data_IF_785733925725
#
_entry.id   IF_785733925725
#
_cell.length_a   1.000
_cell.length_b   1.000
_cell.length_c   1.000
_cell.angle_alpha   90.00
_cell.angle_beta   90.00
_cell.angle_gamma   90.00
#
_symmetry.space_group_name_H-M   'P 1'
#
loop_
_entity.id
_entity.type
_entity.pdbx_description
1 polymer ?
#
# COMPACT_ATOMS: atom_id res chain seq x y z
N UNK A 1 15.03 3.04 -16.04
CA UNK A 1 15.21 3.06 -14.38
C UNK A 1 15.91 4.06 -14.14
N UNK A 2 15.49 5.75 -14.14
CA UNK A 2 16.21 6.79 -13.87
C UNK A 2 16.71 6.82 -12.54
N UNK A 3 17.57 7.23 -12.41
CA UNK A 3 18.92 7.72 -11.01
C UNK A 3 18.53 8.52 -10.19
N UNK A 4 17.96 8.75 -9.18
CA UNK A 4 17.77 10.57 -8.71
C UNK A 4 19.10 10.42 -7.70
N UNK A 5 19.63 11.97 -8.25
CA UNK A 5 20.79 12.45 -6.79
C UNK A 5 19.84 13.19 -5.40
N UNK A 6 18.56 12.96 -5.55
CA UNK A 6 18.09 13.43 -4.47
C UNK A 6 17.55 12.10 -3.42
N UNK A 7 18.78 11.82 -2.25
CA UNK A 7 18.79 11.14 -1.70
C UNK A 7 17.80 10.58 -0.52
N UNK A 8 16.65 11.69 0.23
CA UNK A 8 16.30 11.60 1.06
C UNK A 8 14.53 11.04 0.42
N UNK A 9 14.20 9.85 0.95
CA UNK A 9 13.08 9.27 1.04
C UNK A 9 12.37 9.45 2.38
N UNK A 10 10.78 9.03 1.72
CA UNK A 10 10.02 8.99 3.21
C UNK A 10 9.12 7.77 2.54
N UNK A 11 8.50 7.39 3.55
CA UNK A 11 7.73 5.75 3.13
C UNK A 11 6.17 6.42 3.78
N UNK A 12 5.18 6.60 2.56
CA UNK A 12 4.15 6.74 3.20
C UNK A 12 3.01 5.57 2.99
N UNK A 13 2.22 5.70 3.77
CA UNK A 13 1.12 4.21 3.87
C UNK A 13 -0.49 5.09 3.97
N UNK A 14 -0.97 4.14 3.26
CA UNK A 14 -2.60 4.87 3.09
C UNK A 14 -3.22 4.01 4.27
N UNK A 15 -3.82 4.96 5.32
CA UNK A 15 -4.09 4.91 6.78
C UNK A 15 -5.21 3.66 6.63
N UNK A 16 -6.24 3.49 5.59
CA UNK A 16 -7.23 2.47 5.87
C UNK A 16 -7.57 1.95 4.34
N UNK A 17 -7.83 0.30 4.33
CA UNK A 17 -8.23 -0.26 3.15
C UNK A 17 -9.61 0.26 2.50
N UNK A 18 -10.05 0.24 3.70
CA UNK A 18 -11.99 0.34 3.91
C UNK A 18 -12.63 1.63 2.93
N UNK A 19 -11.37 2.36 3.02
CA UNK A 19 -12.20 3.37 2.39
C UNK A 19 -11.85 3.47 0.97
N UNK A 20 -10.85 2.52 0.49
CA UNK A 20 -10.84 2.55 -0.86
C UNK A 20 -11.44 0.84 -1.40
N UNK A 21 -12.86 0.33 -1.06
CA UNK A 21 -13.09 -0.75 -1.55
C UNK A 21 -13.26 -1.26 -2.83
N UNK A 22 -13.25 -0.03 -3.62
CA UNK A 22 -13.69 -0.88 -5.18
C UNK A 22 -12.05 -0.68 -5.99
N UNK A 23 -11.04 -0.68 -5.55
CA UNK A 23 -9.57 -0.44 -6.06
C UNK A 23 -8.54 -1.33 -5.13
N UNK A 24 -8.38 -2.45 -5.53
CA UNK A 24 -7.34 -3.52 -5.30
C UNK A 24 -6.19 -3.11 -6.07
N UNK A 25 -5.96 -2.27 -6.87
CA UNK A 25 -4.61 -1.80 -7.97
C UNK A 25 -4.13 -0.72 -6.84
N UNK A 26 -4.61 -0.14 -5.53
CA UNK A 26 -4.67 1.19 -5.24
C UNK A 26 -3.37 0.45 -4.33
N UNK A 27 -2.33 1.76 -4.63
CA UNK A 27 -1.04 1.92 -3.79
C UNK A 27 -0.96 1.71 -2.26
N UNK A 28 -1.06 0.68 -1.67
CA UNK A 28 -1.27 0.86 -0.21
C UNK A 28 0.22 1.66 0.83
N UNK A 29 1.50 1.46 -0.09
CA UNK A 29 2.25 2.36 0.48
C UNK A 29 3.07 2.46 -0.87
N UNK A 30 3.92 4.00 -0.41
CA UNK A 30 4.89 4.34 -1.55
C UNK A 30 5.84 4.75 -0.88
N UNK A 31 7.39 4.35 -1.62
CA UNK A 31 8.52 5.03 -0.67
C UNK A 31 8.96 6.08 -2.66
N UNK A 32 8.66 7.39 -1.61
CA UNK A 32 8.89 8.92 -2.36
C UNK A 32 9.65 9.27 -2.28
N UNK A 33 10.04 10.91 -3.09
CA UNK A 33 11.47 11.41 -2.59
C UNK A 33 10.94 12.45 -1.78
N UNK A 34 12.04 12.59 -1.02
CA UNK A 34 11.63 13.70 0.37
C UNK A 34 12.74 15.19 -0.20
N UNK A 35 11.99 16.36 -0.07
CA UNK A 35 12.89 17.81 -0.12
C UNK A 35 13.32 18.22 1.32
N UNK A 36 14.07 18.38 1.89
CA UNK A 36 14.28 19.48 3.02
C UNK A 36 14.24 20.70 2.80
N UNK A 37 14.95 21.17 1.71
CA UNK A 37 14.94 22.46 1.49
C UNK A 37 13.35 22.82 1.25
N UNK A 38 12.34 21.85 0.97
CA UNK A 38 10.96 23.08 0.87
C UNK A 38 10.57 22.40 -1.43
N UNK A 39 9.26 22.54 -0.89
CA UNK A 39 9.10 22.08 -2.17
C UNK A 39 9.75 22.35 -4.02
N UNK A 40 10.30 22.39 -4.64
CA UNK A 40 11.25 22.94 -5.71
C UNK A 40 9.88 23.18 -6.64
N UNK A 41 10.17 24.50 -6.99
CA UNK A 41 9.41 24.88 -8.39
C UNK A 41 9.44 24.56 -9.84
N UNK A 42 10.34 23.69 -9.62
CA UNK A 42 11.28 22.69 -11.43
C UNK A 42 11.28 21.63 -10.67
N UNK A 43 11.25 20.59 -11.61
CA UNK A 43 12.03 19.36 -11.52
C UNK A 43 13.55 19.20 -11.75
N UNK A 44 14.28 18.67 -10.74
CA UNK A 44 15.38 18.61 -10.24
C UNK A 44 16.30 18.29 -11.95
N UNK A 45 17.42 18.80 -12.12
CA UNK A 45 18.13 18.01 -12.93
C UNK A 45 18.37 16.06 -13.05
N UNK A 46 18.06 15.48 -14.10
CA UNK A 46 17.97 14.01 -14.34
C UNK A 46 16.65 13.65 -13.81
N UNK A 47 15.54 14.52 -13.38
CA UNK A 47 14.60 13.94 -13.60
C UNK A 47 13.59 13.50 -14.61
N UNK A 48 13.62 12.10 -14.84
CA UNK A 48 12.79 11.50 -15.34
C UNK A 48 11.57 12.05 -16.56
N UNK A 49 11.37 12.34 -17.52
CA UNK A 49 10.36 12.99 -18.12
C UNK A 49 8.99 11.93 -18.49
N UNK A 50 8.92 10.82 -17.83
CA UNK A 50 7.84 9.85 -17.90
C UNK A 50 6.99 10.13 -16.49
N UNK A 51 7.84 10.88 -15.20
CA UNK A 51 7.21 11.03 -14.05
C UNK A 51 6.85 12.11 -13.86
N UNK A 52 5.59 12.62 -14.45
CA UNK A 52 5.06 13.88 -13.91
C UNK A 52 5.79 14.93 -12.71
N UNK A 53 6.18 15.43 -12.85
CA UNK A 53 6.98 16.45 -11.84
C UNK A 53 5.69 17.79 -11.32
N UNK A 54 4.97 18.05 -12.27
CA UNK A 54 3.77 19.32 -11.58
C UNK A 54 2.91 18.34 -10.90
N UNK A 55 2.43 17.24 -10.63
CA UNK A 55 1.87 16.45 -9.71
C UNK A 55 2.41 16.15 -8.66
N UNK A 56 3.48 17.01 -8.00
CA UNK A 56 4.09 16.79 -6.90
C UNK A 56 3.47 15.76 -5.76
N UNK A 57 2.07 16.52 -5.46
CA UNK A 57 1.38 15.84 -4.29
C UNK A 57 1.28 14.57 -4.40
N UNK A 58 1.66 13.54 -5.83
CA UNK A 58 1.65 12.10 -5.88
C UNK A 58 2.42 11.50 -5.33
N UNK A 59 4.01 12.14 -6.06
CA UNK A 59 5.33 11.43 -6.11
C UNK A 59 6.16 11.90 -5.31
N UNK A 60 5.93 13.20 -4.86
CA UNK A 60 7.10 13.77 -3.76
C UNK A 60 6.04 14.39 -2.28
N UNK A 61 7.15 14.44 -1.79
CA UNK A 61 7.22 15.52 0.02
C UNK A 61 7.74 16.10 0.21
N UNK A 62 7.72 17.44 0.95
CA UNK A 62 8.59 18.59 1.39
C UNK A 62 7.76 18.76 2.98
N UNK A 63 8.49 19.51 3.80
CA UNK A 63 8.30 19.82 5.31
C UNK A 63 6.89 20.70 4.92
N UNK A 64 6.75 21.56 4.29
CA UNK A 64 5.18 22.55 4.26
C UNK A 64 4.22 21.53 3.85
N UNK A 65 4.45 20.60 3.13
CA UNK A 65 3.17 19.50 2.80
C UNK A 65 2.86 18.69 3.67
N UNK A 66 3.65 18.33 4.77
CA UNK A 66 3.61 17.21 5.73
C UNK A 66 2.44 17.41 6.25
N UNK A 67 2.01 18.34 6.60
CA UNK A 67 0.63 18.31 7.36
C UNK A 67 -0.40 17.59 6.65
N UNK A 68 -0.86 18.48 5.01
CA UNK A 68 -1.76 17.91 4.15
C UNK A 68 -1.30 16.27 4.00
N UNK A 69 -0.32 15.51 3.91
CA UNK A 69 0.04 14.16 3.46
C UNK A 69 -0.46 13.67 4.58
N UNK A 70 -0.50 14.02 6.03
CA UNK A 70 -1.11 12.95 6.87
C UNK A 70 -2.56 13.29 6.99
N UNK A 71 -3.09 13.61 6.53
CA UNK A 71 -4.84 13.88 6.91
C UNK A 71 -5.07 12.33 5.89
N UNK A 72 -4.42 12.26 5.04
CA UNK A 72 -4.22 10.29 4.36
C UNK A 72 -3.63 9.55 4.28
N UNK A 73 -2.24 9.64 5.05
CA UNK A 73 -1.25 8.83 5.41
C UNK A 73 -0.53 8.64 6.23
N UNK A 74 0.07 7.35 6.65
CA UNK A 74 1.09 7.72 7.52
C UNK A 74 2.62 8.13 6.72
N UNK A 75 2.94 8.80 7.00
CA UNK A 75 4.76 9.45 6.54
C UNK A 75 5.56 9.19 7.73
N UNK A 76 6.59 8.30 7.51
CA UNK A 76 7.87 8.40 7.86
C UNK A 76 8.89 8.92 8.29
N UNK A 77 9.46 9.06 9.20
CA UNK A 77 10.91 10.16 9.23
C UNK A 77 11.73 10.29 7.78
N UNK A 78 11.80 11.26 7.57
CA UNK A 78 13.14 11.30 6.11
C UNK A 78 14.67 10.13 6.57
N UNK A 79 14.28 9.12 5.06
CA UNK A 79 15.82 8.61 5.44
C UNK A 79 16.37 8.72 4.12
N UNK A 80 17.86 8.57 4.10
CA UNK A 80 18.69 8.68 2.81
C UNK A 80 18.90 7.33 2.54
N UNK A 81 19.05 7.18 1.22
CA UNK A 81 18.82 5.73 0.21
C UNK A 81 19.97 5.90 -0.77
N UNK A 82 20.50 5.01 -0.87
CA UNK A 82 21.78 4.90 -2.16
C UNK A 82 21.78 5.72 -2.97
N UNK A 83 22.61 6.42 -3.84
CA UNK A 83 22.44 6.73 -5.01
C UNK A 83 22.15 5.19 -6.08
N UNK A 84 21.16 5.78 -7.23
CA UNK A 84 20.86 4.50 -7.61
C UNK A 84 18.95 4.40 -7.36
N UNK A 85 18.81 4.67 -6.50
CA UNK A 85 17.48 4.42 -5.77
C UNK A 85 16.54 4.61 -6.74
N UNK A 86 15.35 4.25 -7.33
CA UNK A 86 14.52 4.41 -7.95
C UNK A 86 14.03 5.59 -7.30
N UNK A 87 12.94 6.59 -8.00
CA UNK A 87 12.86 7.93 -7.53
C UNK A 87 11.22 7.34 -6.46
N UNK A 88 10.92 6.56 -7.09
CA UNK A 88 9.12 5.71 -6.56
C UNK A 88 9.17 4.57 -6.27
N UNK A 89 8.87 3.52 -5.84
CA UNK A 89 8.89 2.34 -5.36
C UNK A 89 7.17 2.04 -4.51
N UNK A 90 6.60 1.58 -5.02
CA UNK A 90 4.85 1.23 -5.03
C UNK A 90 4.69 0.37 -4.68
N UNK A 91 3.89 0.01 -3.83
CA UNK A 91 3.35 -1.53 -2.93
C UNK A 91 1.82 -1.49 -2.98
N UNK A 92 1.19 -2.18 -3.87
CA UNK A 92 -0.36 -2.21 -3.72
C UNK A 92 -0.63 -3.28 -2.36
N UNK A 93 -2.02 -3.12 -2.24
CA UNK A 93 -2.46 -3.89 -1.04
C UNK A 93 -2.69 -5.40 -1.75
N UNK A 94 -2.20 -5.85 -0.86
CA UNK A 94 -2.31 -7.63 -0.59
C UNK A 94 -3.88 -8.09 -0.95
N UNK A 95 -3.94 -8.29 -2.43
CA UNK A 95 -5.51 -9.09 -2.35
C UNK A 95 -5.63 -9.72 -0.95
N UNK A 96 -7.46 -9.21 -0.91
CA UNK A 96 -7.96 -10.42 0.40
C UNK A 96 -7.49 -11.59 -0.18
N UNK A 97 -6.25 -12.64 0.80
CA UNK A 97 -6.43 -13.99 0.14
C UNK A 97 -7.85 -14.55 0.66
N UNK A 98 -8.03 -15.72 -0.53
CA UNK A 98 -9.46 -16.37 -0.23
C UNK A 98 -9.30 -16.82 1.32
N UNK A 99 -10.19 -16.55 2.23
CA UNK A 99 -10.73 -17.49 3.49
C UNK A 99 -9.82 -18.82 2.97
N UNK A 100 -9.53 -19.13 3.83
CA UNK A 100 -9.34 -20.92 3.68
C UNK A 100 -10.16 -21.57 3.54
N UNK A 101 -10.33 -21.75 2.32
CA UNK A 101 -11.73 -23.12 2.53
C UNK A 101 -11.64 -23.97 3.74
N UNK A 102 -12.05 -23.95 4.91
CA UNK A 102 -12.31 -25.40 5.75
C UNK A 102 -12.88 -26.28 4.85
N UNK A 103 -11.86 -27.71 4.07
CA UNK A 103 -12.38 -28.43 3.77
C UNK A 103 -13.85 -29.25 4.83
N UNK A 104 -15.01 -29.08 3.91
CA UNK A 104 -16.47 -29.84 4.46
C UNK A 104 -15.66 -30.88 5.15
N UNK A 105 -15.40 -30.96 6.35
CA UNK A 105 -15.07 -32.12 6.73
C UNK A 105 -16.86 -32.80 7.24
N UNK A 106 -17.26 -33.72 6.06
CA UNK A 106 -18.28 -34.21 5.71
C UNK A 106 -18.53 -35.23 7.17
N UNK A 107 -19.84 -34.98 8.26
CA UNK A 107 -19.93 -35.17 9.19
C UNK A 107 -20.27 -36.62 8.72
N UNK A 108 -20.20 -37.76 9.11
CA UNK A 108 -21.02 -38.85 8.42
C UNK A 108 -22.45 -38.77 9.92
N UNK A 109 -23.27 -39.05 8.48
CA UNK A 109 -24.50 -39.43 8.95
C UNK A 109 -24.91 -39.93 10.24
N UNK A 110 -25.21 -39.47 11.26
CA UNK A 110 -26.11 -39.88 12.21
C UNK A 110 -26.99 -41.01 12.01
N UNK A 111 -26.78 -42.08 11.67
CA UNK A 111 -27.92 -43.14 11.88
C UNK A 111 -28.09 -43.98 12.94
N UNK A 112 -28.46 -43.24 14.02
CA UNK A 112 -29.16 -44.19 14.96
C UNK A 112 -30.21 -45.28 15.06
N UNK A 113 -30.00 -46.26 15.18
CA UNK A 113 -30.83 -47.29 14.51
C UNK A 113 -32.32 -47.28 15.66
N UNK A 114 -33.14 -46.65 14.96
CA UNK A 114 -34.75 -47.10 15.25
C UNK A 114 -34.90 -48.49 16.00
N UNK A 115 -35.42 -48.45 17.44
CA UNK A 115 -35.83 -49.52 17.84
C UNK A 115 -36.57 -50.08 17.54
N UNK A 116 -36.93 -51.30 16.72
CA UNK A 116 -38.67 -52.07 16.85
C UNK A 116 -39.44 -52.41 17.59
N UNK A 117 -40.46 -51.58 17.50
CA UNK A 117 -41.93 -51.65 18.86
C UNK A 117 -41.68 -53.34 18.86
N UNK A 118 -42.03 -53.37 19.95
CA UNK A 118 -43.17 -55.14 20.29
C UNK A 118 -44.47 -54.46 20.56
N UNK A 119 -44.96 -55.57 19.46
CA UNK A 119 -46.82 -55.59 19.22
C UNK A 119 -46.87 -56.80 20.48
N UNK A 120 -48.07 -56.21 20.91
CA UNK A 120 -48.51 -57.61 21.78
C UNK A 120 -49.46 -58.62 21.40
#
# INVERSE_FOLDING_TARGET
>A
MHISEVTDRVLTQLRDAGDYPTNPNLNAASVVVFFPGGCPDTAPEGWPDEVDFDTPHATTICPDCLESWRDDHLVSAPVAVPPGTPLTLHFPWVAAQPAPTTPDDGSPADTDPVPAGTSA
#
